data_IF_142659848282
#
_entry.id   IF_142659848282
#
_cell.length_a   1.000
_cell.length_b   1.000
_cell.length_c   1.000
_cell.angle_alpha   90.00
_cell.angle_beta   90.00
_cell.angle_gamma   90.00
#
_symmetry.space_group_name_H-M   'P 1'
#
loop_
_entity.id
_entity.type
_entity.pdbx_description
1 polymer ?
#
# COMPACT_ATOMS: atom_id res chain seq x y z
N UNK A 1 3.43 -7.40 -40.95
CA UNK A 1 3.90 -7.61 -42.50
C UNK A 1 3.01 -7.67 -43.14
N UNK A 2 1.99 -7.62 -43.18
CA UNK A 2 0.56 -7.56 -44.20
C UNK A 2 0.81 -6.38 -44.71
N UNK A 3 0.69 -5.21 -43.99
CA UNK A 3 1.21 -3.52 -44.95
C UNK A 3 2.49 -3.73 -45.95
N UNK A 4 3.66 -4.12 -45.28
CA UNK A 4 4.83 -4.18 -45.88
C UNK A 4 4.67 -4.87 -47.38
N UNK A 5 4.29 -6.48 -47.23
CA UNK A 5 4.00 -7.04 -48.60
C UNK A 5 2.99 -6.69 -49.36
N UNK A 6 1.90 -5.74 -48.75
CA UNK A 6 0.87 -5.00 -49.37
C UNK A 6 1.69 -3.78 -50.49
N UNK A 7 2.80 -3.09 -49.51
CA UNK A 7 2.98 -1.58 -49.91
C UNK A 7 4.04 -2.60 -51.26
N UNK A 8 5.08 -3.55 -51.33
CA UNK A 8 6.09 -4.23 -52.26
C UNK A 8 4.91 -4.70 -53.33
N UNK A 9 3.96 -4.97 -53.18
CA UNK A 9 3.27 -5.56 -54.36
C UNK A 9 2.30 -4.44 -55.08
N UNK A 10 2.28 -3.54 -54.35
CA UNK A 10 2.15 -1.84 -55.13
C UNK A 10 2.97 -1.26 -55.83
N UNK A 11 4.51 -1.62 -55.39
CA UNK A 11 5.84 -0.92 -56.31
C UNK A 11 5.94 -1.95 -57.23
N UNK A 12 5.60 -2.94 -57.02
CA UNK A 12 6.03 -3.95 -58.22
C UNK A 12 4.63 -3.72 -59.29
N UNK A 13 3.52 -3.55 -58.81
CA UNK A 13 2.54 -3.50 -60.11
C UNK A 13 2.57 -2.37 -60.65
N UNK A 14 2.81 -0.74 -60.07
CA UNK A 14 2.97 0.81 -60.05
C UNK A 14 4.54 0.34 -61.43
N UNK A 15 5.47 -0.61 -61.29
CA UNK A 15 6.84 -0.68 -62.09
C UNK A 15 5.88 -1.50 -63.41
N UNK A 16 5.21 -2.36 -63.36
CA UNK A 16 5.03 -3.46 -64.54
C UNK A 16 4.29 -2.36 -65.28
N UNK A 17 3.09 -1.78 -64.72
CA UNK A 17 2.01 -0.65 -65.59
C UNK A 17 2.38 0.18 -66.30
N UNK A 18 3.84 1.01 -65.78
CA UNK A 18 4.81 1.80 -66.09
C UNK A 18 5.64 1.28 -67.29
N UNK A 19 6.02 0.16 -67.19
CA UNK A 19 6.62 -0.93 -68.14
C UNK A 19 5.51 -0.96 -69.55
N UNK A 20 4.17 -1.30 -68.95
CA UNK A 20 3.16 -1.90 -70.01
C UNK A 20 3.07 -0.11 -70.99
N UNK A 21 3.16 1.26 -70.28
CA UNK A 21 2.94 2.42 -70.26
C UNK A 21 3.46 2.88 -71.44
N UNK A 22 4.77 1.94 -71.53
CA UNK A 22 6.08 2.56 -72.52
C UNK A 22 5.82 1.81 -73.77
N UNK A 23 5.61 1.08 -73.47
CA UNK A 23 5.42 0.14 -74.60
C UNK A 23 4.44 0.07 -75.68
N UNK A 24 2.93 0.25 -75.13
CA UNK A 24 1.99 1.13 -75.68
C UNK A 24 2.62 2.31 -76.53
N UNK A 25 2.40 2.42 -77.65
CA UNK A 25 2.69 3.24 -78.77
C UNK A 25 1.68 4.07 -79.14
N UNK A 26 1.63 5.27 -78.92
CA UNK A 26 0.58 6.08 -78.77
C UNK A 26 -0.29 6.62 -80.12
N UNK A 27 -0.94 5.46 -80.92
CA UNK A 27 -1.62 5.67 -81.47
C UNK A 27 -3.10 5.68 -81.26
N UNK A 28 -3.05 7.08 -81.03
CA UNK A 28 -4.33 7.33 -80.91
C UNK A 28 -4.81 9.05 -81.27
N UNK A 29 -5.58 9.09 -82.44
CA UNK A 29 -5.74 10.28 -83.23
C UNK A 29 -7.13 10.69 -82.32
N UNK A 30 -7.49 11.32 -81.19
CA UNK A 30 -9.46 11.96 -81.27
C UNK A 30 -9.25 11.45 -79.56
N UNK A 31 -8.66 10.79 -78.92
CA UNK A 31 -9.34 10.22 -77.50
C UNK A 31 -8.24 10.32 -76.53
N UNK A 32 -8.54 10.61 -74.92
CA UNK A 32 -7.18 10.43 -74.18
C UNK A 32 -6.55 9.14 -74.33
N UNK A 33 -5.11 9.44 -74.93
CA UNK A 33 -4.38 8.85 -75.21
C UNK A 33 -4.40 7.59 -73.67
N UNK A 34 -5.20 6.04 -74.18
CA UNK A 34 -4.71 5.21 -72.95
C UNK A 34 -3.03 4.85 -72.42
N UNK A 35 -1.66 5.09 -73.19
CA UNK A 35 -0.55 5.48 -72.43
C UNK A 35 -0.85 6.31 -71.49
N UNK A 36 -1.28 7.40 -71.71
CA UNK A 36 -1.20 8.78 -70.57
C UNK A 36 -2.16 7.98 -69.05
N UNK A 37 -3.29 7.67 -69.53
CA UNK A 37 -4.42 7.28 -68.07
C UNK A 37 -3.02 6.12 -67.38
N UNK A 38 -2.69 5.28 -68.18
CA UNK A 38 -1.85 4.32 -66.95
C UNK A 38 -0.65 4.64 -66.70
N UNK A 39 0.05 5.74 -67.22
CA UNK A 39 1.03 6.68 -66.72
C UNK A 39 1.18 6.95 -65.34
N UNK A 40 -0.12 8.02 -65.32
CA UNK A 40 -1.15 8.51 -64.11
C UNK A 40 -1.31 7.45 -63.15
N UNK A 41 -1.80 6.33 -63.66
CA UNK A 41 -2.34 5.63 -62.38
C UNK A 41 -1.02 4.78 -61.91
N UNK A 42 0.13 4.59 -63.04
CA UNK A 42 1.08 3.90 -62.20
C UNK A 42 1.93 5.31 -61.13
N UNK A 43 1.97 6.12 -61.49
CA UNK A 43 2.41 7.47 -60.77
C UNK A 43 1.77 7.27 -59.11
N UNK A 44 0.13 7.65 -59.26
CA UNK A 44 -0.47 6.75 -57.91
C UNK A 44 -0.49 5.82 -57.34
N UNK A 45 -0.45 4.70 -57.97
CA UNK A 45 0.14 3.06 -57.43
C UNK A 45 1.43 3.16 -56.35
N UNK A 46 2.74 4.30 -57.74
CA UNK A 46 4.01 4.51 -57.02
C UNK A 46 3.77 5.23 -55.56
N UNK A 47 3.10 6.27 -55.78
CA UNK A 47 2.56 7.33 -54.52
C UNK A 47 2.27 6.42 -53.16
N UNK A 48 1.50 5.58 -53.53
CA UNK A 48 0.88 4.89 -52.50
C UNK A 48 1.27 3.86 -52.01
N UNK A 49 2.44 3.02 -52.99
CA UNK A 49 3.42 2.07 -52.41
C UNK A 49 4.19 2.84 -51.71
N UNK A 50 5.19 3.60 -51.97
CA UNK A 50 5.64 4.10 -51.46
C UNK A 50 5.51 5.16 -49.79
N UNK A 51 4.62 5.20 -49.72
CA UNK A 51 3.37 6.19 -48.58
C UNK A 51 3.45 4.09 -47.25
N UNK A 52 2.67 3.82 -48.33
CA UNK A 52 2.65 2.42 -47.43
C UNK A 52 3.80 1.58 -46.44
N UNK A 53 5.19 1.47 -47.34
CA UNK A 53 5.95 1.36 -46.96
C UNK A 53 6.69 2.42 -46.19
N UNK A 54 6.77 3.78 -46.32
CA UNK A 54 7.01 4.51 -45.00
C UNK A 54 6.36 4.51 -43.69
N UNK A 55 5.00 4.50 -43.71
CA UNK A 55 4.16 4.01 -42.94
C UNK A 55 4.78 2.08 -41.97
N UNK A 56 4.77 1.70 -42.44
CA UNK A 56 5.44 0.36 -41.90
C UNK A 56 6.60 0.80 -41.28
N UNK A 57 6.95 1.32 -41.83
CA UNK A 57 8.35 1.68 -41.24
C UNK A 57 9.04 2.56 -39.86
N UNK A 58 7.67 3.52 -39.95
CA UNK A 58 7.26 4.30 -38.51
C UNK A 58 6.52 4.08 -37.53
N UNK A 59 7.23 3.49 -36.60
CA UNK A 59 6.04 3.13 -35.53
C UNK A 59 6.67 4.51 -34.61
N UNK A 60 5.07 4.61 -33.58
CA UNK A 60 5.19 5.67 -32.83
C UNK A 60 5.26 5.27 -31.28
N UNK A 61 6.36 5.55 -30.44
CA UNK A 61 6.22 4.59 -28.68
C UNK A 61 5.19 5.93 -28.01
N UNK A 62 4.42 5.36 -27.48
CA UNK A 62 3.61 6.68 -26.37
C UNK A 62 4.52 6.75 -25.28
N UNK A 63 4.56 8.33 -24.71
CA UNK A 63 5.22 8.49 -23.47
C UNK A 63 4.84 7.37 -22.33
N UNK A 64 5.66 6.74 -21.58
CA UNK A 64 5.46 6.41 -20.76
C UNK A 64 5.47 4.74 -21.02
N UNK A 65 5.99 4.49 -21.88
CA UNK A 65 6.10 3.36 -23.39
C UNK A 65 7.57 2.86 -23.72
N UNK A 66 8.04 1.95 -23.73
CA UNK A 66 9.59 1.19 -23.81
C UNK A 66 9.15 0.42 -24.63
N UNK A 67 9.43 0.12 -26.31
CA UNK A 67 9.55 -0.68 -27.61
C UNK A 67 11.12 -1.39 -27.59
N UNK A 68 10.52 -2.79 -27.47
CA UNK A 68 12.00 -3.68 -27.70
C UNK A 68 11.27 -4.42 -28.66
N UNK A 69 12.64 -3.89 -30.19
CA UNK A 69 12.37 -4.61 -31.20
C UNK A 69 13.08 -5.79 -31.34
N UNK A 70 12.41 -6.81 -32.02
CA UNK A 70 12.96 -8.66 -32.11
C UNK A 70 12.39 -8.77 -33.21
N UNK A 71 12.96 -9.52 -34.16
CA UNK A 71 13.30 -9.86 -35.67
C UNK A 71 13.41 -11.54 -35.42
N UNK A 72 13.29 -12.77 -36.01
CA UNK A 72 13.86 -13.58 -36.79
C UNK A 72 14.50 -14.52 -35.47
N UNK A 73 14.10 -14.18 -34.01
CA UNK A 73 14.58 -14.79 -32.75
C UNK A 73 15.73 -13.90 -32.35
N UNK A 74 16.01 -12.86 -32.83
CA UNK A 74 16.77 -12.00 -32.42
C UNK A 74 16.44 -10.97 -31.86
N UNK A 75 16.86 -10.27 -30.50
CA UNK A 75 16.44 -9.29 -30.27
C UNK A 75 17.70 -7.93 -29.91
N UNK A 76 17.08 -6.75 -30.29
CA UNK A 76 18.15 -5.46 -30.41
C UNK A 76 18.38 -4.84 -28.59
N UNK A 77 19.87 -5.02 -28.79
CA UNK A 77 20.50 -4.61 -27.80
C UNK A 77 19.55 -3.38 -27.34
N UNK A 78 19.50 -2.48 -28.12
CA UNK A 78 19.13 -0.57 -27.81
C UNK A 78 17.73 -0.68 -27.92
N UNK A 79 17.26 -0.53 -26.66
CA UNK A 79 15.34 -0.38 -26.75
C UNK A 79 15.15 1.24 -27.59
N UNK A 80 13.84 0.85 -27.93
CA UNK A 80 13.32 2.14 -28.55
C UNK A 80 12.65 2.80 -27.31
N UNK A 81 12.98 3.86 -27.08
CA UNK A 81 12.66 5.19 -26.32
C UNK A 81 11.53 5.81 -26.93
N UNK A 82 10.45 6.00 -25.86
CA UNK A 82 8.82 7.42 -26.54
C UNK A 82 9.31 8.23 -27.89
N UNK A 83 8.95 8.36 -28.66
CA UNK A 83 9.00 8.89 -29.43
C UNK A 83 8.29 8.66 -30.96
N UNK A 84 9.04 8.84 -32.50
CA UNK A 84 8.72 8.33 -33.48
C UNK A 84 10.52 7.82 -33.62
N UNK A 85 9.94 6.54 -34.17
CA UNK A 85 11.40 5.91 -34.19
C UNK A 85 11.01 4.97 -35.69
N UNK A 86 12.05 4.88 -36.53
CA UNK A 86 12.06 4.36 -37.79
C UNK A 86 12.48 2.96 -37.97
N UNK A 87 12.14 2.10 -38.07
CA UNK A 87 12.51 0.64 -37.68
C UNK A 87 12.29 -0.17 -38.97
N UNK A 88 13.20 -1.41 -38.69
CA UNK A 88 13.21 -2.60 -40.00
C UNK A 88 11.98 -2.85 -40.35
N UNK A 89 10.94 -2.86 -41.86
CA UNK A 89 9.51 -3.29 -41.42
C UNK A 89 9.26 -4.69 -40.87
N UNK A 90 10.05 -5.49 -41.41
CA UNK A 90 9.69 -7.14 -40.89
C UNK A 90 10.36 -7.23 -39.30
N UNK A 91 10.51 -6.84 -38.80
CA UNK A 91 10.54 -6.74 -37.35
C UNK A 91 9.27 -6.47 -36.33
N UNK A 92 8.62 -6.87 -35.19
CA UNK A 92 8.08 -6.78 -34.09
C UNK A 92 8.52 -6.28 -33.19
N UNK A 93 7.54 -5.26 -32.81
CA UNK A 93 7.96 -4.40 -31.20
C UNK A 93 7.13 -4.95 -30.49
N UNK A 94 8.03 -5.64 -29.42
CA UNK A 94 7.01 -5.84 -27.55
C UNK A 94 7.24 -4.38 -27.25
N UNK A 95 5.91 -3.79 -26.54
CA UNK A 95 5.62 -2.95 -25.68
C UNK A 95 5.79 -3.19 -24.15
N UNK A 96 6.06 -2.21 -23.36
CA UNK A 96 6.20 -2.22 -21.98
C UNK A 96 6.01 -0.75 -21.41
N UNK A 97 5.39 -0.87 -20.33
CA UNK A 97 5.14 0.43 -19.10
C UNK A 97 6.28 0.30 -18.55
N UNK A 98 7.06 1.76 -18.86
CA UNK A 98 7.65 2.23 -18.17
C UNK A 98 7.35 3.30 -16.62
N UNK A 99 6.23 3.37 -16.83
CA UNK A 99 5.13 4.19 -15.57
C UNK A 99 5.39 3.29 -14.39
N UNK A 100 5.27 4.25 -13.43
CA UNK A 100 5.11 3.94 -12.11
C UNK A 100 4.40 2.53 -11.50
N UNK A 101 4.21 1.53 -11.52
CA UNK A 101 2.90 0.41 -11.19
C UNK A 101 3.00 -0.01 -9.53
N UNK A 102 1.62 -0.02 -9.21
CA UNK A 102 1.57 -0.56 -8.02
C UNK A 102 1.18 -2.16 -7.83
N UNK A 103 1.67 -2.82 -6.70
CA UNK A 103 1.45 -4.26 -6.15
C UNK A 103 0.51 -3.91 -4.92
N UNK A 104 -0.46 -4.58 -4.64
CA UNK A 104 -1.26 -5.76 -5.72
C UNK A 104 -1.90 -4.52 -6.55
N UNK A 105 -2.07 -4.73 -7.64
CA UNK A 105 -2.90 -4.15 -8.78
C UNK A 105 -4.08 -3.53 -8.90
N UNK A 106 -4.56 -2.00 -8.98
CA UNK A 106 -5.10 -1.17 -8.34
C UNK A 106 -6.50 -1.67 -8.93
N UNK A 107 -7.72 -2.49 -7.90
CA UNK A 107 -8.56 -3.36 -8.76
C UNK A 107 -8.68 -4.89 -7.74
N UNK A 108 -7.31 -5.26 -7.52
CA UNK A 108 -7.09 -6.63 -7.03
C UNK A 108 -7.45 -6.64 -5.13
N UNK A 109 -8.06 -7.45 -4.45
CA UNK A 109 -8.13 -7.76 -3.28
C UNK A 109 -6.67 -7.44 -2.45
N UNK A 110 -6.63 -7.07 -1.62
CA UNK A 110 -5.46 -7.39 -0.68
C UNK A 110 -4.78 -8.54 -1.06
N UNK A 111 -3.38 -8.47 -1.03
CA UNK A 111 -2.71 -9.69 -1.54
C UNK A 111 -2.08 -10.15 0.31
N UNK A 112 -2.45 -11.08 0.58
CA UNK A 112 -2.14 -11.37 2.14
C UNK A 112 -0.65 -12.67 1.58
N UNK A 113 0.10 -12.53 1.94
CA UNK A 113 1.40 -13.60 1.92
C UNK A 113 1.22 -14.28 3.71
N UNK A 114 1.29 -15.46 3.15
CA UNK A 114 1.45 -15.96 4.42
C UNK A 114 3.56 -16.29 4.36
N UNK A 115 3.95 -15.73 5.80
CA UNK A 115 5.02 -16.00 5.98
C UNK A 115 5.70 -16.61 6.98
N UNK A 116 6.68 -16.94 7.92
CA UNK A 116 7.25 -17.14 9.05
C UNK A 116 7.71 -16.57 9.47
N UNK A 117 7.48 -16.59 10.78
CA UNK A 117 8.58 -15.76 12.11
C UNK A 117 9.86 -16.52 12.16
N UNK A 118 10.31 -15.87 12.81
CA UNK A 118 11.82 -16.40 13.63
C UNK A 118 11.83 -17.44 14.09
N UNK A 119 10.86 -17.74 15.02
CA UNK A 119 10.20 -18.84 15.20
C UNK A 119 9.28 -20.00 15.04
N UNK A 120 9.00 -20.20 14.22
CA UNK A 120 8.53 -20.91 12.87
C UNK A 120 6.85 -20.30 12.65
N UNK A 121 6.30 -19.45 13.25
CA UNK A 121 5.01 -19.25 13.53
C UNK A 121 4.40 -18.56 12.33
N UNK A 122 3.09 -19.01 11.58
CA UNK A 122 2.78 -18.86 10.92
C UNK A 122 2.14 -17.21 10.94
N UNK A 123 2.23 -16.57 9.85
CA UNK A 123 1.42 -14.89 10.17
C UNK A 123 1.51 -14.57 8.10
N UNK A 124 0.46 -13.38 8.81
CA UNK A 124 -0.17 -13.01 7.08
C UNK A 124 0.50 -11.56 7.25
N UNK A 125 1.06 -11.26 6.18
CA UNK A 125 1.50 -9.96 5.82
C UNK A 125 0.71 -9.35 4.30
N UNK A 126 0.66 -8.10 5.02
CA UNK A 126 -0.33 -7.69 3.91
C UNK A 126 0.73 -6.39 3.34
N UNK A 127 1.46 -6.51 2.20
CA UNK A 127 2.39 -5.05 1.84
C UNK A 127 1.71 -4.49 0.29
N UNK A 128 2.16 -3.29 0.37
CA UNK A 128 2.05 -2.64 -0.57
C UNK A 128 3.50 -2.43 -1.54
N UNK A 129 3.69 -2.28 -2.97
CA UNK A 129 4.63 -2.13 -3.36
C UNK A 129 4.25 -0.98 -4.29
N UNK A 130 5.58 -0.18 -4.99
CA UNK A 130 5.26 0.49 -6.27
C UNK A 130 6.90 0.28 -6.98
N UNK A 131 6.60 0.16 -8.09
CA UNK A 131 7.93 0.11 -9.04
C UNK A 131 7.70 0.10 -9.95
N UNK A 132 9.12 0.52 -10.83
CA UNK A 132 9.00 0.80 -12.20
C UNK A 132 10.16 -0.35 -12.54
N UNK A 133 9.94 -0.17 -14.45
CA UNK A 133 10.83 -0.47 -15.04
C UNK A 133 11.54 0.20 -15.53
N UNK A 134 13.01 -0.04 -15.41
CA UNK A 134 14.45 0.94 -15.80
C UNK A 134 14.00 0.46 -17.77
N UNK A 135 13.73 1.85 -18.52
CA UNK A 135 13.82 1.66 -20.00
C UNK A 135 15.07 0.79 -20.32
N UNK A 136 16.14 1.26 -20.00
CA UNK A 136 17.20 1.27 -20.57
C UNK A 136 17.66 -0.54 -20.70
N UNK A 137 16.69 -0.97 -19.62
CA UNK A 137 17.12 -2.97 -19.28
C UNK A 137 16.24 -2.99 -20.06
N UNK A 138 14.95 -3.10 -20.61
CA UNK A 138 13.86 -3.53 -21.21
C UNK A 138 14.61 -4.07 -22.18
N UNK A 139 15.41 -4.45 -23.18
CA UNK A 139 15.85 -5.60 -24.19
C UNK A 139 16.39 -6.31 -23.19
N UNK A 140 17.02 -6.29 -22.42
CA UNK A 140 17.46 -7.36 -21.67
C UNK A 140 15.90 -8.23 -21.02
N UNK A 141 15.29 -7.32 -19.72
CA UNK A 141 14.10 -8.41 -19.86
C UNK A 141 13.56 -8.99 -20.29
N UNK A 142 13.47 -8.47 -21.61
CA UNK A 142 12.44 -8.72 -22.69
C UNK A 142 13.01 -10.39 -22.84
N UNK A 143 14.78 -10.59 -22.93
CA UNK A 143 15.30 -11.64 -23.66
C UNK A 143 15.08 -12.62 -22.39
N UNK A 144 15.23 -12.16 -20.95
CA UNK A 144 15.64 -13.40 -19.94
C UNK A 144 13.99 -13.68 -19.15
N UNK A 145 13.66 -13.06 -19.25
CA UNK A 145 12.11 -12.79 -18.66
C UNK A 145 10.78 -13.30 -20.01
N UNK A 146 11.09 -12.31 -20.49
CA UNK A 146 9.77 -12.01 -21.57
C UNK A 146 8.58 -11.17 -21.67
N UNK A 147 7.23 -11.75 -21.77
CA UNK A 147 6.35 -10.68 -22.27
C UNK A 147 6.11 -10.18 -21.03
N UNK A 148 5.82 -8.63 -20.96
CA UNK A 148 4.59 -7.65 -19.49
C UNK A 148 4.13 -8.92 -18.45
N UNK A 149 3.21 -9.78 -18.81
CA UNK A 149 3.05 -10.53 -18.23
C UNK A 149 3.58 -11.41 -17.37
N UNK A 150 4.70 -11.67 -18.00
CA UNK A 150 6.00 -12.55 -17.15
C UNK A 150 6.74 -11.91 -16.22
N UNK A 151 7.01 -10.45 -16.81
CA UNK A 151 7.86 -9.61 -15.58
C UNK A 151 6.92 -9.37 -14.45
N UNK A 152 5.32 -9.16 -14.57
CA UNK A 152 4.70 -9.29 -13.64
C UNK A 152 4.57 -10.38 -12.70
N UNK A 153 4.28 -11.13 -13.16
CA UNK A 153 4.44 -12.31 -12.19
C UNK A 153 5.79 -12.83 -11.62
N UNK A 154 6.97 -12.48 -12.22
CA UNK A 154 8.54 -12.38 -11.93
C UNK A 154 8.61 -11.36 -11.16
N UNK A 155 8.34 -10.27 -10.58
CA UNK A 155 7.93 -9.14 -9.72
C UNK A 155 6.89 -9.54 -8.61
N UNK A 156 5.93 -10.12 -8.90
CA UNK A 156 4.88 -10.71 -8.01
C UNK A 156 5.77 -12.07 -6.80
N UNK A 157 6.94 -12.86 -7.87
CA UNK A 157 7.49 -14.07 -6.83
C UNK A 157 8.19 -13.70 -5.88
N UNK A 158 9.36 -12.71 -6.72
CA UNK A 158 10.42 -11.75 -6.11
C UNK A 158 9.80 -10.73 -4.68
N UNK A 159 8.44 -10.47 -4.99
CA UNK A 159 7.90 -9.56 -3.67
C UNK A 159 7.71 -10.87 -2.55
N UNK A 160 7.06 -11.66 -2.96
CA UNK A 160 6.70 -12.80 -2.32
C UNK A 160 7.72 -13.74 -1.32
N UNK A 161 8.78 -13.77 -2.11
CA UNK A 161 10.12 -14.47 -1.64
C UNK A 161 10.69 -13.10 -1.01
N UNK A 162 11.00 -11.94 -1.08
CA UNK A 162 11.45 -11.26 0.31
C UNK A 162 10.56 -10.67 1.06
N UNK A 163 9.41 -10.79 1.19
CA UNK A 163 8.73 -10.49 2.21
C UNK A 163 8.62 -11.91 3.31
N UNK A 164 8.69 -12.98 2.50
CA UNK A 164 8.99 -13.96 3.87
C UNK A 164 10.11 -14.04 3.81
N UNK A 165 11.21 -13.79 3.33
CA UNK A 165 12.87 -14.19 3.87
C UNK A 165 12.70 -12.94 4.99
N UNK A 166 12.24 -11.49 4.80
CA UNK A 166 12.27 -10.28 5.60
C UNK A 166 11.55 -11.34 7.00
N UNK A 167 10.38 -12.12 6.64
CA UNK A 167 10.04 -12.11 8.35
C UNK A 167 10.58 -13.28 9.17
N UNK A 168 11.49 -13.94 8.10
CA UNK A 168 12.03 -15.33 9.12
C UNK A 168 13.02 -14.21 10.01
N UNK A 169 13.57 -12.76 9.81
CA UNK A 169 14.39 -12.65 10.76
C UNK A 169 14.09 -11.93 12.32
N UNK A 170 12.23 -12.11 11.92
CA UNK A 170 11.66 -11.18 13.52
C UNK A 170 10.84 -12.35 14.25
N UNK A 171 10.77 -12.14 15.28
CA UNK A 171 9.95 -12.66 16.63
C UNK A 171 8.36 -11.91 16.17
N UNK A 172 7.86 -12.92 16.81
CA UNK A 172 6.10 -12.21 16.92
C UNK A 172 6.40 -10.73 18.02
N UNK A 173 7.84 -10.84 18.66
CA UNK A 173 7.39 -9.70 19.80
C UNK A 173 7.79 -8.60 19.31
N UNK A 174 8.49 -8.72 18.25
CA UNK A 174 9.43 -7.61 16.95
C UNK A 174 7.95 -7.06 16.49
N UNK A 175 7.29 -7.53 16.55
CA UNK A 175 5.99 -7.10 15.59
C UNK A 175 5.66 -5.09 15.77
N UNK A 176 6.07 -4.85 16.78
CA UNK A 176 6.31 -2.98 17.36
C UNK A 176 6.94 -2.76 16.56
N UNK A 177 7.88 -3.26 15.61
CA UNK A 177 8.69 -2.67 14.77
C UNK A 177 8.61 -2.64 13.59
N UNK A 178 7.67 -2.31 13.28
CA UNK A 178 6.94 -1.99 11.88
C UNK A 178 8.16 -1.28 11.39
N UNK A 179 8.57 -0.55 11.46
CA UNK A 179 9.36 0.30 10.59
C UNK A 179 10.86 -0.74 10.08
N UNK A 180 11.42 -1.24 10.82
CA UNK A 180 12.22 -2.04 10.79
C UNK A 180 12.09 -3.20 10.04
N UNK A 181 11.04 -3.48 10.01
CA UNK A 181 10.84 -5.12 9.17
C UNK A 181 10.38 -4.55 7.50
N UNK A 182 9.69 -3.31 7.46
CA UNK A 182 9.78 -2.83 6.67
C UNK A 182 10.78 -2.63 5.45
N UNK A 183 11.78 -1.90 6.07
CA UNK A 183 13.00 -1.68 5.40
C UNK A 183 13.86 -2.83 4.91
N UNK A 184 13.72 -3.93 6.42
CA UNK A 184 14.44 -5.41 5.85
C UNK A 184 13.74 -5.73 4.66
N UNK A 185 12.66 -5.85 4.25
CA UNK A 185 11.44 -6.49 3.42
C UNK A 185 11.96 -5.98 2.09
N UNK A 186 11.94 -4.52 1.91
CA UNK A 186 11.91 -3.37 0.95
C UNK A 186 13.39 -3.95 0.78
N UNK A 187 14.65 -4.10 1.06
CA UNK A 187 16.06 -4.39 0.70
C UNK A 187 15.87 -6.07 0.52
N UNK A 188 15.58 -6.73 0.96
CA UNK A 188 15.20 -8.08 0.55
C UNK A 188 14.35 -8.48 -0.91
N UNK A 189 13.07 -7.47 -0.98
CA UNK A 189 12.79 -7.28 -2.35
C UNK A 189 13.43 -7.03 -3.33
N UNK A 190 14.15 -5.70 -3.07
CA UNK A 190 15.02 -5.26 -4.15
C UNK A 190 16.22 -6.46 -4.51
N UNK A 191 16.70 -6.40 -3.79
CA UNK A 191 18.15 -7.73 -3.92
C UNK A 191 17.09 -9.34 -4.68
N UNK A 192 15.84 -9.32 -4.15
CA UNK A 192 15.02 -10.42 -5.45
C UNK A 192 14.82 -10.19 -6.43
N UNK A 193 14.62 -8.54 -7.22
CA UNK A 193 14.48 -7.99 -8.19
C UNK A 193 15.93 -8.29 -9.16
N UNK A 194 17.09 -8.24 -8.43
CA UNK A 194 18.12 -8.63 -9.56
C UNK A 194 18.19 -9.81 -9.93
N UNK A 195 18.78 -9.84 -10.94
CA UNK A 195 18.70 -11.24 -11.42
C UNK A 195 20.11 -12.05 -12.51
N UNK A 196 20.25 -12.97 -12.39
CA UNK A 196 21.32 -13.05 -13.71
C UNK A 196 20.91 -13.76 -15.01
N UNK A 197 21.75 -13.27 -15.82
CA UNK A 197 21.70 -13.48 -17.14
C UNK A 197 21.84 -15.43 -17.38
N UNK A 198 20.99 -15.79 -18.55
CA UNK A 198 21.08 -17.02 -18.30
C UNK A 198 22.28 -17.69 -19.35
N UNK A 199 23.09 -16.45 -20.04
CA UNK A 199 24.20 -16.70 -20.38
C UNK A 199 25.71 -16.16 -20.01
N UNK A 200 25.17 -16.30 -18.90
CA UNK A 200 26.83 -15.05 -18.10
C UNK A 200 26.78 -13.87 -18.46
N UNK A 201 26.68 -12.86 -17.46
CA UNK A 201 26.82 -11.62 -17.63
C UNK A 201 26.30 -11.28 -16.25
N UNK A 202 26.56 -9.53 -16.31
CA UNK A 202 26.35 -8.54 -15.01
C UNK A 202 25.67 -9.05 -15.00
N UNK A 203 24.92 -8.71 -13.23
CA UNK A 203 23.36 -8.75 -13.05
C UNK A 203 22.83 -7.50 -13.43
N UNK A 204 21.49 -8.05 -13.37
CA UNK A 204 20.52 -6.90 -14.46
C UNK A 204 19.52 -6.86 -13.37
N UNK A 205 18.52 -6.02 -12.92
CA UNK A 205 17.73 -5.71 -12.64
C UNK A 205 16.36 -5.42 -13.29
N UNK A 206 15.11 -6.29 -13.09
CA UNK A 206 14.11 -6.53 -13.81
C UNK A 206 13.44 -5.53 -13.27
N UNK A 207 12.91 -4.74 -11.94
CA UNK A 207 12.34 -3.78 -11.76
C UNK A 207 12.96 -2.94 -10.42
N UNK A 208 12.57 -2.11 -10.15
CA UNK A 208 13.42 -0.86 -9.42
C UNK A 208 11.83 -0.44 -8.47
N UNK A 209 12.30 -0.65 -7.24
CA UNK A 209 11.32 -0.52 -6.08
C UNK A 209 11.24 1.20 -6.06
N UNK A 210 10.48 1.61 -6.14
CA UNK A 210 10.10 3.04 -5.85
C UNK A 210 9.62 3.36 -4.25
N UNK A 211 8.82 2.68 -3.86
CA UNK A 211 8.05 2.57 -2.43
C UNK A 211 7.62 1.42 -1.99
N UNK A 212 7.72 1.34 -0.81
CA UNK A 212 7.55 -0.03 0.34
C UNK A 212 6.39 0.45 1.13
N UNK A 213 5.44 -0.22 1.48
CA UNK A 213 4.67 -0.10 2.33
C UNK A 213 4.30 -1.40 3.45
N UNK A 214 4.52 -1.88 4.48
CA UNK A 214 3.72 -2.78 5.28
C UNK A 214 2.29 -2.42 5.42
N UNK A 215 1.34 -2.35 5.22
CA UNK A 215 0.28 -2.36 5.31
C UNK A 215 -1.00 -3.26 6.99
N UNK A 216 -0.41 -4.74 6.79
CA UNK A 216 -0.77 -5.21 7.69
C UNK A 216 0.01 -6.18 8.07
N UNK A 217 0.01 -6.85 9.61
CA UNK A 217 1.19 -7.81 9.83
C UNK A 217 0.32 -8.46 11.14
N UNK A 218 -0.54 -9.68 10.65
CA UNK A 218 -1.50 -10.26 11.34
C UNK A 218 -1.09 -12.10 11.94
N UNK A 219 -0.59 -11.82 13.26
CA UNK A 219 0.07 -12.97 13.87
C UNK A 219 -0.99 -13.91 14.21
N UNK A 220 -1.11 -15.53 14.17
CA UNK A 220 -2.43 -16.39 14.10
C UNK A 220 -3.14 -15.91 15.11
N UNK A 221 -4.40 -16.21 15.12
CA UNK A 221 -5.38 -16.03 15.72
C UNK A 221 -4.92 -16.78 17.53
N UNK A 222 -4.68 -18.08 17.52
CA UNK A 222 -4.33 -18.43 18.86
C UNK A 222 -3.35 -17.48 19.49
N UNK A 223 -2.44 -17.13 18.95
CA UNK A 223 -1.49 -16.35 20.07
C UNK A 223 -1.76 -14.61 20.62
N UNK A 224 -3.10 -14.00 19.34
CA UNK A 224 -4.17 -13.23 19.48
C UNK A 224 -4.85 -13.14 20.92
N UNK A 225 -4.99 -14.59 21.01
CA UNK A 225 -5.99 -14.49 22.13
C UNK A 225 -5.22 -14.78 22.91
N UNK A 226 -3.77 -15.88 23.13
CA UNK A 226 -2.87 -15.90 24.72
C UNK A 226 -2.92 -14.69 24.77
N UNK A 227 -2.15 -13.62 23.60
CA UNK A 227 -1.64 -12.69 24.23
C UNK A 227 -2.99 -11.60 24.74
N UNK A 228 -4.21 -11.73 24.51
CA UNK A 228 -5.55 -11.35 24.84
C UNK A 228 -5.87 -11.65 26.30
N UNK A 229 -6.08 -13.23 26.43
CA UNK A 229 -5.82 -13.05 27.94
C UNK A 229 -5.15 -13.17 28.87
N UNK A 230 -3.73 -12.83 28.66
CA UNK A 230 -2.46 -12.60 29.37
C UNK A 230 -2.82 -10.98 30.09
N UNK A 231 -3.12 -10.11 29.11
CA UNK A 231 -3.80 -8.74 29.22
C UNK A 231 -4.80 -8.65 30.00
N UNK A 232 -5.59 -9.18 29.78
CA UNK A 232 -6.91 -9.24 30.70
C UNK A 232 -6.86 -9.74 31.97
N UNK A 233 -6.04 -10.94 32.15
CA UNK A 233 -5.46 -11.42 33.22
C UNK A 233 -4.39 -10.22 34.27
N UNK A 234 -3.19 -9.83 33.76
CA UNK A 234 -2.83 -8.54 34.05
C UNK A 234 -3.40 -7.36 34.79
N UNK A 235 -4.69 -7.13 33.78
CA UNK A 235 -5.74 -6.20 33.89
C UNK A 235 -5.98 -6.59 35.42
N UNK A 236 -6.80 -7.96 35.75
CA UNK A 236 -7.39 -8.40 36.57
C UNK A 236 -6.49 -8.41 38.01
N UNK A 237 -5.64 -8.79 37.53
CA UNK A 237 -4.67 -9.14 39.32
C UNK A 237 -4.19 -7.13 38.82
N UNK A 238 -3.76 -6.07 38.60
CA UNK A 238 -3.75 -4.90 39.11
C UNK A 238 -5.07 -4.50 39.49
N UNK A 239 -6.35 -4.97 39.01
CA UNK A 239 -7.94 -4.25 39.75
C UNK A 239 -7.46 -4.91 40.99
N UNK A 240 -7.23 -6.33 41.52
CA UNK A 240 -7.32 -6.78 42.74
C UNK A 240 -6.22 -5.97 43.47
N UNK A 241 -5.00 -5.94 43.34
CA UNK A 241 -3.57 -5.45 43.63
C UNK A 241 -4.71 -4.11 44.18
N UNK A 242 -4.77 -2.96 43.84
CA UNK A 242 -5.44 -2.05 43.95
C UNK A 242 -6.95 -2.00 44.98
N UNK A 243 -7.69 -3.07 44.64
CA UNK A 243 -8.71 -3.25 45.74
C UNK A 243 -8.15 -3.56 46.86
N UNK A 244 -6.94 -4.55 46.76
CA UNK A 244 -6.10 -4.66 48.03
C UNK A 244 -5.25 -3.40 48.56
N UNK A 245 -4.93 -2.74 47.95
CA UNK A 245 -4.60 -1.26 48.20
C UNK A 245 -5.60 -0.37 49.37
N UNK A 246 -6.67 0.06 48.37
CA UNK A 246 -7.70 0.52 48.64
C UNK A 246 -8.20 0.06 50.17
N UNK A 247 -8.48 -1.17 50.08
CA UNK A 247 -9.11 -1.91 51.43
C UNK A 247 -8.40 -1.24 52.85
N UNK A 248 -6.68 -1.66 52.21
CA UNK A 248 -5.91 -1.74 53.17
C UNK A 248 -5.88 -0.27 54.07
N UNK A 249 -5.57 1.17 53.01
CA UNK A 249 -5.87 2.34 53.42
C UNK A 249 -6.91 2.65 54.25
N UNK A 250 -8.08 2.00 53.46
CA UNK A 250 -9.32 2.04 54.80
C UNK A 250 -9.06 1.67 55.59
N UNK A 251 -8.95 0.12 55.71
CA UNK A 251 -8.74 -0.29 57.05
C UNK A 251 -7.37 0.31 58.44
N UNK A 252 -6.33 1.60 57.65
CA UNK A 252 -5.71 1.66 58.30
C UNK A 252 -6.20 3.31 58.54
N UNK A 253 -7.05 3.82 57.88
CA UNK A 253 -8.05 4.95 58.37
C UNK A 253 -8.96 4.76 59.28
N UNK A 254 -9.54 3.65 59.60
CA UNK A 254 -10.39 3.36 60.00
C UNK A 254 -10.00 2.85 62.14
N UNK A 255 -8.53 2.88 61.71
CA UNK A 255 -7.40 2.10 62.89
C UNK A 255 -6.96 3.72 63.21
N UNK A 256 -6.53 4.59 62.52
CA UNK A 256 -6.88 5.82 62.74
C UNK A 256 -7.78 6.78 63.82
N UNK A 257 -8.64 6.76 63.03
CA UNK A 257 -10.01 7.20 63.46
C UNK A 257 -10.35 6.66 64.91
N UNK A 258 -10.06 5.35 64.82
CA UNK A 258 -10.66 4.77 65.99
C UNK A 258 -9.20 5.06 67.21
N UNK A 259 -7.96 5.22 66.76
CA UNK A 259 -7.17 5.92 67.88
C UNK A 259 -7.24 6.80 68.17
N UNK A 260 -7.81 7.77 67.31
CA UNK A 260 -7.86 9.20 67.54
C UNK A 260 -9.17 9.78 68.25
N UNK A 261 -10.01 8.95 67.83
CA UNK A 261 -11.48 9.58 68.56
C UNK A 261 -11.53 9.06 70.22
N UNK A 262 -10.66 9.40 71.01
CA UNK A 262 -10.48 8.98 72.74
C UNK A 262 -11.98 9.97 72.92
N UNK A 263 -12.32 9.72 74.19
CA UNK A 263 -13.83 10.57 74.61
C UNK A 263 -13.55 12.07 74.55
N UNK A 264 -12.44 12.19 75.08
CA UNK A 264 -11.78 13.60 75.02
C UNK A 264 -11.62 14.48 73.59
N UNK A 265 -11.41 13.95 72.60
CA UNK A 265 -10.96 14.44 71.43
C UNK A 265 -12.72 14.84 70.74
N UNK A 266 -13.33 14.13 70.79
CA UNK A 266 -15.05 13.81 70.97
C UNK A 266 -15.96 14.99 71.70
N UNK A 267 -15.39 14.99 72.55
CA UNK A 267 -15.63 16.06 73.39
C UNK A 267 -15.67 17.22 72.83
N UNK A 268 -14.02 17.82 72.59
CA UNK A 268 -13.37 18.67 71.86
C UNK A 268 -14.32 19.22 70.91
N UNK A 269 -14.67 18.34 69.80
CA UNK A 269 -14.96 18.36 68.69
C UNK A 269 -16.64 18.82 68.97
N UNK A 270 -17.48 17.85 69.42
CA UNK A 270 -18.65 18.46 69.91
C UNK A 270 -18.64 20.23 70.15
N UNK A 271 -17.57 20.29 71.44
CA UNK A 271 -17.66 21.74 71.72
C UNK A 271 -17.78 23.06 70.77
N UNK A 272 -16.36 22.76 69.76
CA UNK A 272 -16.34 23.58 68.96
C UNK A 272 -17.37 23.79 67.72
N UNK A 273 -18.26 22.33 67.12
CA UNK A 273 -19.62 22.56 66.52
C UNK A 273 -20.38 23.93 67.45
N UNK A 274 -20.47 23.56 68.44
CA UNK A 274 -21.74 24.18 70.05
C UNK A 274 -20.81 25.62 70.08
N UNK A 275 -19.74 26.15 69.91
CA UNK A 275 -19.03 27.37 69.80
C UNK A 275 -19.36 27.94 67.98
N UNK A 276 -19.71 26.94 67.40
CA UNK A 276 -19.63 27.73 66.04
C UNK A 276 -21.44 27.54 65.88
N UNK A 277 -21.86 26.58 66.03
CA UNK A 277 -23.68 26.90 66.41
C UNK A 277 -23.98 28.25 67.31
N UNK A 278 -23.41 28.44 68.07
CA UNK A 278 -23.66 29.69 69.07
C UNK A 278 -23.79 30.96 68.31
N UNK A 279 -22.62 31.07 66.84
CA UNK A 279 -22.83 32.31 65.82
C UNK A 279 -23.80 32.41 65.20
N UNK A 280 -24.59 30.84 64.78
CA UNK A 280 -25.49 30.91 64.03
C UNK A 280 -26.76 31.26 64.59
N UNK A 281 -28.10 31.83 63.76
CA UNK A 281 -29.37 32.32 64.80
C UNK A 281 -30.00 31.06 64.86
N UNK A 282 -29.89 29.86 64.65
CA UNK A 282 -30.92 28.95 64.80
C UNK A 282 -30.03 27.78 65.53
N UNK A 283 -30.76 27.99 66.68
CA UNK A 283 -30.03 26.95 67.57
C UNK A 283 -31.40 25.84 68.43
N UNK A 284 -30.79 24.99 67.73
CA UNK A 284 -31.18 23.39 68.34
C UNK A 284 -30.58 22.95 68.77
N UNK A 285 -30.18 22.68 70.27
CA UNK A 285 -29.84 21.86 71.21
C UNK A 285 -29.65 20.49 71.60
N UNK A 286 -29.42 19.57 70.94
CA UNK A 286 -29.62 18.28 71.36
C UNK A 286 -28.32 17.89 72.31
N UNK A 287 -28.73 17.37 73.62
CA UNK A 287 -27.87 16.76 74.51
C UNK A 287 -28.55 15.43 74.68
N UNK A 288 -27.65 14.51 74.08
CA UNK A 288 -27.80 12.83 74.47
C UNK A 288 -27.56 12.54 75.88
N UNK A 289 -28.59 12.38 77.04
CA UNK A 289 -28.53 11.14 77.64
C UNK A 289 -29.05 9.92 78.13
N UNK A 290 -28.17 9.10 78.82
CA UNK A 290 -28.76 7.73 78.24
C UNK A 290 -30.14 7.11 78.83
N UNK A 291 -31.06 8.34 78.26
CA UNK A 291 -32.67 8.32 78.81
C UNK A 291 -33.13 8.71 77.44
N UNK A 292 -32.89 8.91 76.45
CA UNK A 292 -33.15 9.21 75.69
C UNK A 292 -33.21 11.14 75.09
N UNK A 293 -33.58 11.79 73.90
CA UNK A 293 -33.22 13.24 73.61
C UNK A 293 -34.51 14.27 73.69
N UNK A 294 -34.58 14.90 74.89
CA UNK A 294 -35.29 15.83 74.95
C UNK A 294 -34.77 17.15 74.08
N UNK A 295 -35.71 17.67 72.93
CA UNK A 295 -35.81 18.48 72.10
C UNK A 295 -36.10 19.71 72.69
N UNK A 296 -35.34 20.82 73.00
CA UNK A 296 -35.83 22.48 72.83
C UNK A 296 -35.94 23.58 72.37
N UNK A 297 -37.01 23.20 71.03
CA UNK A 297 -37.46 23.97 69.89
C UNK A 297 -37.48 25.66 70.93
N UNK A 298 -36.50 26.30 71.17
CA UNK A 298 -36.55 27.99 71.47
C UNK A 298 -37.21 28.75 70.54
N UNK A 299 -37.98 28.07 69.18
CA UNK A 299 -39.02 29.25 68.70
C UNK A 299 -40.11 29.34 68.69
N UNK A 300 -40.24 28.13 69.41
CA UNK A 300 -42.06 27.94 70.03
C UNK A 300 -42.29 28.63 71.39
N UNK A 301 -41.06 28.53 72.16
CA UNK A 301 -41.12 29.37 73.88
C UNK A 301 -40.91 30.70 73.54
N UNK A 302 -40.52 31.16 72.61
CA UNK A 302 -40.42 32.78 72.18
C UNK A 302 -41.90 33.39 71.63
N UNK A 303 -42.45 32.23 71.36
CA UNK A 303 -43.83 32.41 70.22
C UNK A 303 -44.71 32.28 71.73
N UNK A 304 -44.62 32.04 72.63
CA UNK A 304 -45.44 31.72 74.10
C UNK A 304 -45.45 32.82 74.84
N UNK A 305 -44.06 33.36 74.71
CA UNK A 305 -43.94 34.35 75.36
C UNK A 305 -44.30 36.01 74.93
N UNK A 306 -45.08 36.29 73.95
CA UNK A 306 -45.39 37.23 73.20
C UNK A 306 -46.82 37.30 72.79
N UNK A 307 -47.35 36.36 73.72
CA UNK A 307 -49.27 36.31 74.36
C UNK A 307 -49.38 36.93 75.29
N UNK A 308 -50.26 38.13 75.67
CA UNK A 308 -50.58 38.95 76.80
C UNK A 308 -50.98 37.98 77.25
#
# INVERSE_FOLDING_TARGET
MGELVFGLVLLAVAFFVRLGAATVRAESAGGRSIGGVLRVLSYVALAIGVITVLGATTVVINAGEVGVRHAFGTVDPTPLLPGIRLVTPWSSIERFTTREEQYPFSGEQVEEIAALSSEQMGMTVDVGLRWQIDPQQASRIYTEIGIEDQIHSAVRNAIRKGVRDGMVQYSINDISKRTQIARTMEALVDSALVTQPRAGGPPFRIATVTAFFLRDLQPPAQVVQAINNKIAQEQQVETERHRVEVARLQAEQQRLLNTTLTPEALTRQYFDVLRELKSSNNLVILVPTQGGIPMLNIGDLRRNLRQP
#
